data_IF_172311582192
#
_entry.id   IF_172311582192
#
_cell.length_a   1.000
_cell.length_b   1.000
_cell.length_c   1.000
_cell.angle_alpha   90.00
_cell.angle_beta   90.00
_cell.angle_gamma   90.00
#
_symmetry.space_group_name_H-M   'P 1'
#
loop_
_entity.id
_entity.type
_entity.pdbx_description
1 polymer ?
#
# COMPACT_ATOMS: atom_id res chain seq x y z
N UNK A 1 -74.62 -2.13 2.81
CA UNK A 1 -73.02 -2.07 1.96
C UNK A 1 -72.43 -1.34 2.10
N UNK A 2 -71.03 -1.17 2.57
CA UNK A 2 -69.96 -1.09 1.80
C UNK A 2 -68.74 -1.99 1.19
N UNK A 3 -68.15 -1.39 0.59
CA UNK A 3 -67.00 -2.35 -0.80
C UNK A 3 -66.24 -1.64 -0.22
N UNK A 4 -64.67 -2.70 -0.50
CA UNK A 4 -63.37 -2.14 -0.68
C UNK A 4 -63.06 -2.90 1.29
N UNK A 5 -62.30 -3.32 1.68
CA UNK A 5 -61.57 -4.85 1.00
C UNK A 5 -60.02 -4.06 0.44
N UNK A 6 -58.82 -4.45 1.49
CA UNK A 6 -57.26 -4.64 1.26
C UNK A 6 -56.57 -3.27 1.13
N UNK A 7 -55.84 -3.01 2.11
CA UNK A 7 -54.21 -2.30 2.34
C UNK A 7 -54.06 -3.43 3.71
N UNK A 8 -53.25 -4.37 3.25
CA UNK A 8 -51.28 -4.45 3.19
C UNK A 8 -51.30 -4.35 4.61
N UNK A 9 -50.69 -4.73 5.85
CA UNK A 9 -50.03 -5.63 5.85
C UNK A 9 -48.10 -5.43 5.48
N UNK A 10 -47.76 -4.64 6.58
CA UNK A 10 -46.50 -4.38 6.28
C UNK A 10 -46.08 -3.76 7.77
N UNK A 11 -46.31 -4.20 9.21
CA UNK A 11 -45.69 -4.30 10.07
C UNK A 11 -44.79 -4.94 10.31
N UNK A 12 -43.26 -4.91 9.68
CA UNK A 12 -42.52 -6.24 9.20
C UNK A 12 -40.93 -5.61 9.35
N UNK A 13 -39.85 -5.27 10.45
CA UNK A 13 -38.70 -4.59 9.73
C UNK A 13 -38.51 -3.49 9.31
N UNK A 14 -38.43 -2.62 10.48
CA UNK A 14 -37.61 -1.57 10.88
C UNK A 14 -36.23 -2.29 11.76
N UNK A 15 -35.87 -3.41 11.03
CA UNK A 15 -34.47 -3.77 11.72
C UNK A 15 -33.26 -2.63 11.42
N UNK A 16 -33.04 -1.48 12.64
CA UNK A 16 -32.11 -0.68 12.69
C UNK A 16 -30.97 -1.18 11.92
N UNK A 17 -30.18 -1.15 10.56
CA UNK A 17 -29.28 -1.10 9.95
C UNK A 17 -28.87 0.16 10.28
N UNK A 18 -28.14 0.38 11.34
CA UNK A 18 -26.82 0.90 11.83
C UNK A 18 -25.86 0.09 11.41
N UNK A 19 -25.28 0.10 10.19
CA UNK A 19 -24.71 0.03 9.77
C UNK A 19 -23.26 1.07 10.53
N UNK A 20 -22.69 0.21 11.65
CA UNK A 20 -21.37 0.95 12.34
C UNK A 20 -20.55 1.40 11.25
N UNK A 21 -20.16 2.37 10.65
CA UNK A 21 -19.37 2.89 9.87
C UNK A 21 -18.15 2.99 11.24
N UNK A 22 -17.62 2.01 11.16
CA UNK A 22 -16.21 2.25 12.12
C UNK A 22 -15.64 3.43 11.32
N UNK A 23 -16.03 4.82 12.68
CA UNK A 23 -15.57 6.11 12.42
C UNK A 23 -13.75 5.81 12.81
N UNK A 24 -13.25 5.46 11.98
CA UNK A 24 -11.80 5.65 12.12
C UNK A 24 -11.59 6.80 13.10
N UNK A 25 -10.91 6.19 14.23
CA UNK A 25 -10.84 7.60 15.26
C UNK A 25 -9.58 8.21 14.86
N UNK A 26 -10.00 9.40 14.77
CA UNK A 26 -8.61 10.58 13.78
C UNK A 26 -7.49 10.70 14.02
N UNK A 27 -6.41 10.29 12.97
CA UNK A 27 -5.50 10.07 13.66
C UNK A 27 -4.97 11.36 14.35
N UNK A 28 -4.46 11.22 15.42
CA UNK A 28 -4.21 12.48 16.32
C UNK A 28 -2.65 13.60 15.11
N UNK A 29 -1.58 13.01 14.95
CA UNK A 29 -0.82 13.37 14.05
C UNK A 29 -1.34 14.18 12.73
N UNK A 30 -2.61 13.83 12.29
CA UNK A 30 -2.91 14.73 11.12
C UNK A 30 -3.84 15.48 11.81
N UNK A 31 -4.66 15.80 12.68
CA UNK A 31 -5.12 16.68 13.73
C UNK A 31 -4.49 18.08 14.40
N UNK A 32 -3.03 17.32 14.90
CA UNK A 32 -1.71 18.17 15.01
C UNK A 32 -1.57 18.89 13.83
N UNK A 33 -1.25 18.10 12.72
CA UNK A 33 -0.57 19.04 11.49
C UNK A 33 -2.11 20.15 11.22
N UNK A 34 -2.85 19.41 10.89
CA UNK A 34 -4.19 20.94 10.49
C UNK A 34 -4.55 21.65 11.35
N UNK A 35 -4.16 21.44 12.83
CA UNK A 35 -4.04 22.86 13.72
C UNK A 35 -3.52 23.65 13.48
N UNK A 36 -2.01 23.45 12.39
CA UNK A 36 -0.82 24.23 12.47
C UNK A 36 -1.09 25.19 10.95
N UNK A 37 -1.87 24.62 10.39
CA UNK A 37 -2.67 25.72 8.91
C UNK A 37 -2.87 26.78 9.72
N UNK A 38 -2.53 28.11 8.64
CA UNK A 38 -2.32 29.31 9.21
C UNK A 38 -1.21 29.64 10.02
N UNK A 39 -0.14 29.04 10.73
CA UNK A 39 0.63 29.67 12.04
C UNK A 39 1.90 29.46 11.26
N UNK A 40 2.93 29.88 11.40
CA UNK A 40 4.24 29.79 11.24
C UNK A 40 4.95 28.88 11.23
N UNK A 41 5.63 28.09 10.52
CA UNK A 41 6.01 26.70 10.04
C UNK A 41 7.30 26.95 10.88
N UNK A 42 7.45 27.22 11.83
CA UNK A 42 8.60 27.00 13.35
C UNK A 42 7.45 26.40 14.46
N UNK A 43 6.86 26.49 14.25
CA UNK A 43 5.36 25.98 15.31
C UNK A 43 5.83 24.39 15.05
N UNK A 44 5.10 24.30 13.69
CA UNK A 44 5.66 22.44 13.20
C UNK A 44 6.69 21.99 14.27
N UNK A 45 8.11 22.64 13.71
CA UNK A 45 9.65 22.12 13.83
C UNK A 45 9.55 22.11 15.55
N UNK A 46 8.73 22.54 16.30
CA UNK A 46 9.14 22.73 17.60
C UNK A 46 7.85 21.11 18.19
N UNK A 47 6.81 21.29 17.42
CA UNK A 47 5.86 19.80 17.58
C UNK A 47 6.64 18.75 17.19
N UNK A 48 6.67 18.65 15.63
CA UNK A 48 7.51 17.34 14.95
C UNK A 48 8.93 17.58 15.07
N UNK A 49 9.84 18.34 15.14
CA UNK A 49 11.10 18.25 15.19
C UNK A 49 11.83 18.58 14.28
N UNK A 50 13.26 18.88 13.92
CA UNK A 50 13.56 19.39 12.60
C UNK A 50 13.16 18.21 11.60
N UNK A 51 12.48 18.77 10.10
CA UNK A 51 12.27 18.43 8.89
C UNK A 51 13.20 17.51 8.49
N UNK A 52 13.05 16.20 7.81
CA UNK A 52 14.10 15.38 7.37
C UNK A 52 14.48 16.33 5.85
N UNK A 53 13.55 16.59 5.51
CA UNK A 53 13.92 17.61 3.96
C UNK A 53 13.04 18.45 4.05
N UNK A 54 12.84 19.34 2.84
CA UNK A 54 12.40 20.96 2.95
C UNK A 54 13.27 21.86 2.53
N UNK A 55 12.55 22.71 1.98
CA UNK A 55 13.01 23.70 1.27
C UNK A 55 11.91 25.30 1.71
N UNK A 56 12.77 25.90 2.32
CA UNK A 56 11.72 27.42 2.73
C UNK A 56 11.50 28.59 1.37
N UNK A 57 10.49 28.97 2.24
CA UNK A 57 10.20 30.11 0.89
C UNK A 57 11.48 30.78 0.41
N UNK A 58 10.93 30.49 -1.45
CA UNK A 58 12.12 31.54 -1.42
C UNK A 58 12.23 33.12 -1.54
N UNK A 59 13.20 33.85 -2.13
CA UNK A 59 13.26 35.03 -2.02
C UNK A 59 12.78 35.85 -2.90
N UNK A 60 12.07 35.23 -4.25
CA UNK A 60 10.86 35.88 -4.87
C UNK A 60 9.62 35.80 -5.00
N UNK A 61 9.34 34.89 -3.39
CA UNK A 61 7.98 34.93 -2.94
C UNK A 61 7.31 33.77 -3.19
N UNK A 62 7.90 32.66 -3.93
CA UNK A 62 7.39 31.68 -3.93
C UNK A 62 7.27 30.59 -2.38
N UNK A 63 6.28 29.90 -2.39
CA UNK A 63 6.00 28.61 -0.80
C UNK A 63 6.90 27.95 -1.20
N UNK A 64 7.46 27.43 0.25
CA UNK A 64 8.07 26.12 0.65
C UNK A 64 7.54 25.24 1.08
N UNK A 65 8.11 24.20 1.18
CA UNK A 65 7.26 22.67 1.96
C UNK A 65 8.74 22.06 2.82
N UNK A 66 8.09 21.37 3.85
CA UNK A 66 8.73 20.19 4.33
C UNK A 66 8.31 19.67 5.28
N UNK A 67 9.39 18.53 5.05
CA UNK A 67 8.29 16.76 5.30
C UNK A 67 9.25 16.25 6.69
N UNK A 68 8.52 15.43 6.89
CA UNK A 68 8.97 14.27 8.15
C UNK A 68 8.92 12.74 8.20
N UNK A 69 9.59 11.86 7.47
CA UNK A 69 9.57 10.51 7.23
C UNK A 69 9.97 9.54 8.34
N UNK A 70 9.09 9.43 9.00
CA UNK A 70 9.26 8.04 10.09
C UNK A 70 8.68 6.64 9.08
N UNK A 71 9.88 6.13 9.05
CA UNK A 71 9.87 4.59 8.92
C UNK A 71 10.77 3.56 9.87
N UNK A 72 9.64 2.36 10.44
CA UNK A 72 10.30 1.29 11.42
C UNK A 72 9.65 0.10 10.51
N UNK A 73 10.69 -0.70 10.41
CA UNK A 73 10.59 -2.06 10.24
C UNK A 73 11.37 -2.80 10.75
N UNK A 74 10.68 -4.05 11.11
CA UNK A 74 11.30 -5.67 11.43
C UNK A 74 11.42 -6.71 10.14
N UNK A 75 12.17 -7.37 10.90
CA UNK A 75 12.64 -8.52 9.68
C UNK A 75 11.79 -9.47 10.09
N UNK A 76 11.07 -10.29 9.57
CA UNK A 76 10.26 -11.58 10.00
C UNK A 76 10.74 -12.64 9.87
N UNK A 77 10.61 -13.65 10.50
CA UNK A 77 11.91 -15.45 10.46
C UNK A 77 11.49 -15.74 9.26
N UNK A 78 10.16 -15.37 7.91
CA UNK A 78 9.69 -15.83 6.91
C UNK A 78 11.08 -15.79 5.66
N UNK A 79 11.46 -16.59 4.98
CA UNK A 79 12.72 -16.83 4.46
C UNK A 79 11.34 -16.20 2.53
N UNK A 80 11.72 -15.44 1.81
CA UNK A 80 11.04 -15.10 0.59
C UNK A 80 12.73 -15.14 -0.75
N UNK A 81 12.30 -16.30 -1.61
CA UNK A 81 13.27 -16.51 -2.57
C UNK A 81 13.05 -15.06 -3.22
N UNK A 82 14.42 -14.15 -3.67
CA UNK A 82 14.18 -13.39 -4.54
C UNK A 82 15.25 -13.62 -6.23
N UNK A 83 14.30 -14.06 -6.72
CA UNK A 83 14.55 -14.58 -8.51
C UNK A 83 15.51 -13.39 -8.97
N UNK A 84 17.02 -13.83 -8.68
CA UNK A 84 17.69 -12.76 -9.69
C UNK A 84 18.24 -13.28 -11.17
N UNK A 85 17.50 -14.51 -11.69
CA UNK A 85 17.71 -14.69 -13.11
C UNK A 85 17.35 -16.30 -13.48
N UNK A 86 17.62 -16.64 -14.37
CA UNK A 86 16.97 -17.73 -14.73
C UNK A 86 18.61 -18.44 -15.72
N UNK A 87 19.16 -20.01 -14.92
CA UNK A 87 19.95 -20.34 -15.98
C UNK A 87 19.16 -21.96 -16.74
N UNK A 88 19.84 -21.66 -17.98
CA UNK A 88 19.58 -23.22 -18.68
C UNK A 88 19.97 -24.22 -18.02
N UNK A 89 18.89 -25.16 -17.64
CA UNK A 89 19.23 -26.62 -16.94
C UNK A 89 19.21 -27.72 -17.91
N UNK A 90 18.67 -27.75 -19.32
CA UNK A 90 18.70 -28.52 -20.39
C UNK A 90 17.67 -28.65 -21.71
N UNK A 91 17.82 -29.68 -22.03
CA UNK A 91 16.16 -29.66 -23.08
C UNK A 91 15.10 -30.84 -22.64
N UNK A 92 14.07 -30.23 -22.69
CA UNK A 92 13.04 -31.70 -22.50
C UNK A 92 12.54 -31.85 -23.84
N UNK A 93 12.83 -33.19 -24.10
CA UNK A 93 12.79 -33.99 -25.55
C UNK A 93 11.35 -34.19 -25.56
N UNK A 94 10.39 -33.89 -26.49
CA UNK A 94 8.88 -34.55 -26.37
C UNK A 94 9.07 -36.37 -27.28
N UNK A 95 8.93 -37.21 -26.99
CA UNK A 95 8.70 -38.27 -27.66
C UNK A 95 7.52 -38.93 -28.02
N UNK A 96 7.16 -39.48 -29.33
CA UNK A 96 6.06 -39.94 -29.49
C UNK A 96 6.04 -41.25 -30.39
N UNK A 97 5.09 -42.55 -29.91
CA UNK A 97 4.97 -43.61 -30.10
C UNK A 97 5.04 -44.01 -31.50
N UNK A 98 5.14 -44.18 -32.59
CA UNK A 98 5.03 -44.61 -33.59
C UNK A 98 4.73 -46.18 -33.71
N UNK A 99 3.71 -46.27 -34.24
CA UNK A 99 3.12 -48.02 -34.13
C UNK A 99 2.35 -48.35 -35.44
N UNK A 100 2.27 -49.37 -36.44
CA UNK A 100 1.62 -49.33 -37.31
C UNK A 100 2.49 -51.08 -37.95
N UNK A 101 1.97 -52.22 -38.40
CA UNK A 101 2.83 -52.88 -39.07
C UNK A 101 3.65 -53.82 -38.37
N UNK A 102 3.79 -54.34 -37.46
CA UNK A 102 4.72 -55.12 -36.32
C UNK A 102 6.07 -54.20 -36.17
N UNK A 103 6.16 -52.89 -36.28
CA UNK A 103 7.44 -52.34 -35.97
C UNK A 103 7.03 -51.18 -34.56
N UNK A 104 7.65 -50.98 -33.97
CA UNK A 104 7.37 -50.35 -32.86
C UNK A 104 8.59 -49.25 -32.53
N UNK A 105 8.02 -47.86 -32.62
CA UNK A 105 9.64 -47.16 -32.95
C UNK A 105 9.08 -45.63 -31.61
N UNK A 106 10.28 -45.22 -31.16
CA UNK A 106 10.10 -43.41 -30.87
C UNK A 106 10.74 -42.80 -31.48
N UNK A 107 10.01 -41.43 -32.32
CA UNK A 107 10.64 -40.46 -32.41
C UNK A 107 10.45 -39.26 -31.35
N UNK A 108 11.53 -38.41 -31.31
CA UNK A 108 11.70 -36.69 -30.82
C UNK A 108 10.54 -35.81 -31.97
N UNK A 109 9.55 -35.79 -31.43
CA UNK A 109 8.87 -34.42 -31.96
C UNK A 109 9.05 -33.02 -31.86
N UNK A 110 9.42 -32.28 -30.54
CA UNK A 110 9.89 -31.50 -30.16
C UNK A 110 11.06 -31.65 -29.17
N UNK A 111 11.81 -30.17 -28.90
CA UNK A 111 13.10 -30.22 -27.79
C UNK A 111 12.40 -28.88 -27.41
N UNK A 112 12.37 -28.55 -26.69
CA UNK A 112 12.24 -27.25 -25.61
C UNK A 112 12.95 -27.44 -24.63
N UNK A 113 13.39 -25.91 -24.72
CA UNK A 113 14.66 -25.83 -23.72
C UNK A 113 14.37 -25.35 -22.40
N UNK A 114 14.81 -25.80 -21.44
CA UNK A 114 13.95 -25.54 -19.89
C UNK A 114 15.13 -24.78 -18.95
N UNK A 115 14.67 -23.99 -18.47
CA UNK A 115 15.07 -23.24 -17.68
C UNK A 115 14.79 -23.14 -16.03
N UNK A 116 15.55 -22.90 -15.28
CA UNK A 116 15.07 -23.05 -13.60
C UNK A 116 15.69 -21.39 -13.39
N UNK A 117 14.88 -20.84 -12.10
CA UNK A 117 15.08 -19.66 -11.54
C UNK A 117 15.96 -19.88 -10.53
N UNK A 118 17.06 -18.29 -10.64
CA UNK A 118 18.05 -18.50 -9.95
C UNK A 118 17.82 -17.64 -9.11
N UNK A 119 18.63 -17.66 -7.66
CA UNK A 119 18.21 -16.29 -6.84
C UNK A 119 18.35 -16.63 -5.43
N UNK A 120 18.68 -15.60 -4.36
CA UNK A 120 18.89 -16.34 -3.28
C UNK A 120 17.64 -16.06 -2.10
N UNK A 121 17.50 -16.62 -0.99
CA UNK A 121 16.81 -16.78 -0.35
C UNK A 121 17.14 -15.37 0.66
N UNK A 122 16.30 -14.95 1.23
CA UNK A 122 16.34 -13.89 2.39
C UNK A 122 15.44 -13.78 3.27
N UNK A 123 15.38 -13.08 4.49
CA UNK A 123 14.22 -12.70 5.36
C UNK A 123 13.81 -11.96 5.32
N UNK A 124 12.24 -11.78 5.26
CA UNK A 124 11.67 -10.35 4.98
C UNK A 124 11.74 -9.11 5.48
N UNK A 125 11.79 -8.25 5.30
CA UNK A 125 11.72 -6.62 5.63
C UNK A 125 10.38 -6.47 5.59
N UNK A 126 9.42 -6.21 6.65
CA UNK A 126 8.12 -5.65 6.47
C UNK A 126 8.50 -4.21 7.25
N UNK A 127 7.44 -3.17 6.76
CA UNK A 127 7.63 -1.91 7.42
C UNK A 127 6.07 -1.84 8.15
N UNK A 128 6.05 -2.02 9.67
CA UNK A 128 5.74 -1.84 10.53
C UNK A 128 4.78 -0.34 10.59
N UNK A 129 5.10 0.69 10.46
CA UNK A 129 5.05 2.19 10.68
C UNK A 129 5.53 2.77 9.45
N UNK A 130 5.00 3.60 8.97
CA UNK A 130 5.34 4.27 8.39
C UNK A 130 4.24 5.83 7.65
N UNK A 131 5.19 6.87 8.66
CA UNK A 131 4.43 7.94 9.19
C UNK A 131 5.15 9.23 7.94
N UNK A 132 4.47 9.73 7.32
CA UNK A 132 5.27 11.05 6.39
C UNK A 132 4.09 12.17 7.00
N UNK A 133 4.75 13.25 7.33
CA UNK A 133 4.00 14.66 7.30
C UNK A 133 4.42 15.83 6.69
N UNK A 134 3.95 15.85 5.57
CA UNK A 134 4.21 17.04 4.39
C UNK A 134 3.73 18.21 5.07
N UNK A 135 4.22 19.71 5.32
CA UNK A 135 3.77 20.53 5.07
C UNK A 135 4.08 21.83 3.85
N UNK A 136 3.08 22.41 3.91
CA UNK A 136 3.63 23.58 2.29
C UNK A 136 3.21 24.93 3.20
N UNK A 137 4.00 26.04 2.86
CA UNK A 137 3.80 27.11 2.91
C UNK A 137 4.11 28.18 2.10
N UNK A 138 3.45 29.37 2.71
CA UNK A 138 3.59 30.69 1.28
C UNK A 138 4.51 31.47 1.65
N UNK A 139 4.66 32.36 1.01
CA UNK A 139 6.24 33.16 0.67
C UNK A 139 6.94 33.43 2.03
N UNK A 140 5.97 33.80 3.12
CA UNK A 140 5.95 34.14 4.69
C UNK A 140 6.51 33.25 5.38
N UNK A 141 6.30 31.83 5.00
CA UNK A 141 6.89 30.67 5.73
C UNK A 141 5.28 30.49 6.81
N UNK A 142 4.09 30.87 6.13
CA UNK A 142 3.01 30.42 6.84
C UNK A 142 2.39 29.06 6.08
N UNK A 143 2.31 28.66 6.99
CA UNK A 143 1.47 26.92 6.64
C UNK A 143 0.30 27.30 6.17
N UNK A 144 -0.08 26.75 4.59
CA UNK A 144 -0.78 26.76 3.71
C UNK A 144 -1.70 25.18 3.62
N UNK A 145 -0.87 24.30 3.55
CA UNK A 145 -1.36 23.07 3.87
C UNK A 145 -0.57 21.84 4.51
N UNK A 146 -1.73 20.98 4.92
CA UNK A 146 -0.89 19.68 5.78
C UNK A 146 -1.34 18.14 5.28
N UNK A 147 -0.42 17.62 4.87
CA UNK A 147 -0.79 16.31 4.20
C UNK A 147 0.02 15.73 5.21
N UNK A 148 -1.09 14.49 5.80
CA UNK A 148 -0.49 13.30 6.55
C UNK A 148 -0.32 11.95 6.38
N UNK A 149 0.32 11.38 5.89
CA UNK A 149 0.34 9.84 5.46
C UNK A 149 0.40 8.73 6.89
N UNK A 150 -0.71 7.77 6.45
CA UNK A 150 0.28 6.70 7.55
C UNK A 150 0.44 7.02 8.45
N UNK A 151 0.45 7.37 9.50
CA UNK A 151 0.75 8.23 10.61
C UNK A 151 -0.30 7.72 11.70
N UNK A 152 -0.78 6.32 11.12
CA UNK A 152 -2.01 5.51 12.19
C UNK A 152 -0.92 5.38 13.39
N UNK A 153 -1.91 4.97 14.57
CA UNK A 153 -1.12 4.33 15.78
C UNK A 153 -0.42 3.37 15.61
N UNK A 154 0.35 3.24 15.85
CA UNK A 154 1.19 1.40 16.32
C UNK A 154 0.17 0.18 16.67
N UNK A 155 0.08 -0.61 15.19
CA UNK A 155 -0.68 -2.12 15.95
C UNK A 155 0.22 -2.41 16.99
N UNK A 156 0.04 -2.57 18.46
CA UNK A 156 1.02 -3.13 18.77
C UNK A 156 1.21 -4.40 18.95
#
# INVERSE_FOLDING_TARGET
>A
MPLFKYSCVTLMVLSISACATLATKPNEVEVAAQKLVGQPASNAFKIFGKPDHGLGPSSYGSGGFYGWNRVQTHVTPEKVFVQTGVEYIGQKTTMVGIGGGGVVGQMPVGSEPVYRKTGYTENRTVIDYFCNITLYTDGKNIITDAIVIGCDKKKK
#
